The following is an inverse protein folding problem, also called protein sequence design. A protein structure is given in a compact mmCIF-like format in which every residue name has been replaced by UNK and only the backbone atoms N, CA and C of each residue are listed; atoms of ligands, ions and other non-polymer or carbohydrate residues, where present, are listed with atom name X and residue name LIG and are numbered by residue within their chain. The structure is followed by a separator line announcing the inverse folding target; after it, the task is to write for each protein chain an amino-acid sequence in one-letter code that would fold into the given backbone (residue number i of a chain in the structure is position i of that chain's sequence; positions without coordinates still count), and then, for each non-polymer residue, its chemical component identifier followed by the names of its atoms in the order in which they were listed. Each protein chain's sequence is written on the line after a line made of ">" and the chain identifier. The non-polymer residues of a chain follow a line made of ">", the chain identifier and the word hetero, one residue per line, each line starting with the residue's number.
data_IF_365861833366
#
_entry.id   IF_365861833366
#
_cell.length_a   1.000
_cell.length_b   1.000
_cell.length_c   1.000
_cell.angle_alpha   90.00
_cell.angle_beta   90.00
_cell.angle_gamma   90.00
#
_symmetry.space_group_name_H-M   'P 1'
#
loop_
_entity.id
_entity.type
_entity.pdbx_description
1 polymer ?
#
# COMPACT_ATOMS: atom_id res chain seq x y z
N UNK A 1 -3.97 -18.64 5.75
CA UNK A 1 -2.97 -17.96 4.90
C UNK A 1 -2.28 -17.01 5.25
N UNK A 2 -2.32 -16.07 5.65
CA UNK A 2 -1.67 -14.56 5.49
C UNK A 2 -1.02 -14.73 7.05
N UNK A 3 -1.57 -15.47 7.79
CA UNK A 3 -0.32 -16.26 8.88
C UNK A 3 1.05 -16.02 8.76
N UNK A 4 1.36 -17.03 7.96
CA UNK A 4 1.97 -17.51 7.44
C UNK A 4 3.18 -16.42 7.08
N UNK A 5 2.45 -15.33 6.03
CA UNK A 5 3.39 -14.32 5.63
C UNK A 5 3.69 -13.34 7.00
N UNK A 6 2.80 -13.03 7.96
CA UNK A 6 3.24 -12.38 9.06
C UNK A 6 3.96 -13.15 9.53
N UNK A 7 4.27 -14.25 10.02
CA UNK A 7 5.11 -15.52 10.88
C UNK A 7 6.78 -14.58 9.67
N UNK A 8 7.00 -14.46 8.40
CA UNK A 8 7.92 -14.83 7.74
C UNK A 8 8.09 -13.41 7.31
N UNK A 9 7.22 -11.97 7.29
CA UNK A 9 7.46 -10.83 7.19
C UNK A 9 7.98 -9.79 7.86
N UNK A 10 7.31 -10.41 9.59
CA UNK A 10 6.71 -9.36 10.72
C UNK A 10 7.66 -8.63 10.50
N UNK A 11 9.24 -8.73 10.66
CA UNK A 11 10.81 -7.99 10.74
C UNK A 11 11.51 -7.54 9.36
N UNK A 12 10.87 -8.27 8.25
CA UNK A 12 11.21 -7.34 7.19
C UNK A 12 10.43 -6.38 6.93
N UNK A 13 9.67 -5.95 7.01
CA UNK A 13 8.42 -5.58 6.49
C UNK A 13 6.88 -5.69 5.63
N UNK A 14 6.32 -4.85 5.30
CA UNK A 14 4.84 -4.97 4.26
C UNK A 14 5.08 -3.65 3.41
N UNK A 15 5.57 -3.60 2.14
CA UNK A 15 4.83 -2.60 1.25
C UNK A 15 3.80 -2.40 0.69
N UNK A 16 2.48 -1.75 1.02
CA UNK A 16 1.04 -1.21 0.76
C UNK A 16 1.17 -0.59 -0.20
N UNK A 17 0.11 -1.11 -1.20
CA UNK A 17 0.20 -0.14 -2.60
C UNK A 17 -0.43 0.96 -2.31
N UNK A 18 -0.60 1.89 -3.24
CA UNK A 18 -1.11 3.42 -3.44
C UNK A 18 -2.36 3.22 -2.81
N UNK A 19 -3.42 2.47 -3.08
CA UNK A 19 -4.61 2.74 -3.06
C UNK A 19 -4.97 2.49 -1.47
N UNK A 20 -4.06 1.62 -0.45
CA UNK A 20 -4.70 1.24 0.71
C UNK A 20 -3.74 1.80 1.70
N UNK A 21 -2.69 2.74 1.35
CA UNK A 21 -2.32 3.24 1.79
C UNK A 21 -2.50 4.77 1.59
N UNK A 22 -3.43 5.07 0.94
CA UNK A 22 -4.36 6.18 0.83
C UNK A 22 -5.43 6.08 2.05
N UNK A 23 -5.85 4.69 1.97
CA UNK A 23 -7.01 4.51 2.93
C UNK A 23 -6.35 4.67 4.15
N UNK A 24 -5.18 3.81 4.62
CA UNK A 24 -4.41 4.01 6.05
C UNK A 24 -4.05 5.63 6.71
N UNK A 25 -3.94 6.44 5.91
CA UNK A 25 -3.95 8.08 6.05
C UNK A 25 -5.39 8.52 6.13
N UNK A 26 -6.54 8.30 5.69
CA UNK A 26 -7.72 9.02 5.66
C UNK A 26 -8.77 8.30 6.38
N UNK A 27 -8.42 6.85 6.42
CA UNK A 27 -9.99 6.27 6.88
C UNK A 27 -10.24 6.53 8.25
N UNK A 28 -9.02 7.20 9.15
CA UNK A 28 -9.67 7.76 10.93
C UNK A 28 -10.50 9.38 10.22
N UNK A 29 -10.94 9.54 9.19
CA UNK A 29 -11.41 11.31 9.21
C UNK A 29 -12.91 10.22 8.61
N UNK A 30 -14.18 11.48 8.18
CA UNK A 30 -15.37 11.52 7.43
C UNK A 30 -14.82 11.38 5.89
N UNK A 31 -13.63 11.47 5.87
CA UNK A 31 -13.53 11.86 4.37
C UNK A 31 -13.44 10.51 3.19
N UNK A 32 -13.30 9.26 4.15
CA UNK A 32 -12.80 8.00 3.14
C UNK A 32 -14.14 7.77 2.14
N UNK A 33 -15.39 8.17 2.55
CA UNK A 33 -16.54 8.18 1.02
C UNK A 33 -16.30 9.27 -0.29
N UNK A 34 -15.72 10.51 0.10
CA UNK A 34 -15.42 11.26 -0.81
C UNK A 34 -14.30 10.78 -1.99
N UNK A 35 -13.18 10.05 -1.68
CA UNK A 35 -12.37 9.72 -2.76
C UNK A 35 -12.85 8.62 -3.68
N UNK A 36 -12.98 8.70 -4.69
CA UNK A 36 -12.93 7.53 -5.98
C UNK A 36 -12.57 6.48 -5.18
N UNK A 37 -11.02 6.29 -4.64
CA UNK A 37 -10.57 5.28 -5.03
C UNK A 37 -10.83 4.79 -3.48
N UNK A 38 -11.28 5.51 -2.75
CA UNK A 38 -11.87 4.57 -1.34
C UNK A 38 -12.67 4.50 -1.13
N UNK A 39 -13.77 4.59 -2.00
CA UNK A 39 -15.20 4.96 -2.06
C UNK A 39 -15.51 3.24 -1.58
N UNK A 40 -15.48 2.33 -1.86
CA UNK A 40 -15.46 0.50 -2.31
C UNK A 40 -15.11 0.42 -0.50
N UNK A 41 -14.61 1.29 0.49
CA UNK A 41 -13.71 0.58 1.70
C UNK A 41 -15.22 1.15 2.61
N UNK A 42 -15.47 0.51 3.76
CA UNK A 42 -16.27 0.57 4.92
C UNK A 42 -14.91 1.04 5.95
N UNK A 43 -15.86 1.23 6.84
CA UNK A 43 -15.02 1.90 8.24
C UNK A 43 -14.32 0.40 8.69
N UNK A 44 -15.16 -0.81 8.77
CA UNK A 44 -14.63 -1.84 9.35
C UNK A 44 -13.36 -2.36 8.60
N UNK A 45 -13.64 -2.02 7.00
CA UNK A 45 -12.16 -2.47 6.37
C UNK A 45 -11.04 -1.15 6.38
N UNK A 46 -11.09 -0.55 7.01
CA UNK A 46 -10.31 0.73 7.45
C UNK A 46 -9.20 0.12 8.83
N UNK A 47 -10.06 -0.42 9.74
CA UNK A 47 -9.64 -1.13 10.99
C UNK A 47 -9.36 -1.97 10.72
N UNK A 48 -9.47 -2.78 9.79
CA UNK A 48 -9.12 -4.31 9.35
C UNK A 48 -7.86 -4.19 8.33
N UNK A 49 -7.46 -3.05 7.68
CA UNK A 49 -6.30 -3.24 7.02
C UNK A 49 -5.42 -2.22 8.23
N UNK A 50 -5.81 -1.59 8.77
CA UNK A 50 -4.63 -1.33 10.17
C UNK A 50 -3.83 -2.44 10.69
N UNK A 51 -4.97 -3.32 11.00
CA UNK A 51 -4.63 -4.27 12.16
C UNK A 51 -3.41 -5.33 11.33
N UNK A 52 -3.97 -5.35 9.97
CA UNK A 52 -3.05 -5.77 8.95
C UNK A 52 -1.70 -5.63 9.21
N UNK A 53 -1.59 -3.78 8.94
CA UNK A 53 -0.39 -3.18 8.75
C UNK A 53 0.11 -3.58 10.05
N UNK A 54 -0.09 -3.26 11.41
CA UNK A 54 0.21 -3.27 12.51
C UNK A 54 0.68 -4.75 13.33
N UNK A 55 0.72 -6.02 12.20
CA UNK A 55 1.54 -7.01 12.62
C UNK A 55 3.07 -7.25 11.91
N UNK A 56 3.70 -6.00 11.44
CA UNK A 56 4.78 -5.73 10.79
C UNK A 56 5.47 -4.47 11.81
N UNK A 57 6.98 -5.20 12.09
CA UNK A 57 7.73 -3.73 12.46
C UNK A 57 7.95 -2.72 11.67
N UNK A 58 7.56 -3.00 10.21
CA UNK A 58 7.98 -1.81 9.38
C UNK A 58 6.83 -1.71 8.23
N UNK A 59 6.67 -0.48 8.19
CA UNK A 59 5.89 -0.56 7.15
C UNK A 59 7.07 0.53 5.98
N UNK A 60 6.98 0.08 4.79
CA UNK A 60 7.86 -0.19 3.94
C UNK A 60 7.54 0.63 2.37
N UNK A 61 7.67 1.86 1.94
CA UNK A 61 6.98 2.39 0.79
C UNK A 61 7.84 3.20 -0.24
N UNK A 62 7.98 3.34 -1.40
CA UNK A 62 8.91 3.85 -2.20
C UNK A 62 8.22 5.32 -2.54
N UNK A 63 9.48 6.35 -2.91
CA UNK A 63 8.99 7.50 -3.48
C UNK A 63 7.59 7.36 -4.61
N UNK A 64 7.36 6.25 -5.39
CA UNK A 64 6.39 6.64 -6.51
C UNK A 64 5.10 6.07 -5.86
N UNK A 65 4.98 5.18 -4.82
CA UNK A 65 3.76 4.99 -3.98
C UNK A 65 3.41 6.26 -3.52
N UNK A 66 4.46 6.91 -2.71
CA UNK A 66 4.34 8.43 -1.78
C UNK A 66 3.76 9.94 -2.93
N UNK A 67 3.95 9.86 -3.97
CA UNK A 67 3.63 10.65 -4.76
C UNK A 67 2.37 10.61 -5.52
N UNK A 68 2.13 9.15 -5.50
CA UNK A 68 0.88 8.88 -5.74
C UNK A 68 0.13 9.47 -4.78
N UNK A 69 -0.20 9.24 -3.71
CA UNK A 69 -0.75 9.26 -2.49
C UNK A 69 -1.14 10.10 -2.60
N UNK A 70 0.23 11.39 -2.40
CA UNK A 70 -0.51 13.07 -2.74
C UNK A 70 -1.04 13.46 -3.76
N UNK A 71 -0.69 12.61 -4.99
CA UNK A 71 -1.80 13.21 -6.15
C UNK A 71 -3.16 12.61 -6.35
N UNK A 72 -3.21 11.99 -5.31
CA UNK A 72 -4.83 11.47 -5.27
C UNK A 72 -5.23 12.40 -4.38
N UNK A 73 -4.75 13.52 -3.98
CA UNK A 73 -5.67 14.74 -2.92
C UNK A 73 -5.99 15.57 -3.84
N UNK A 74 -5.90 15.74 -5.18
CA UNK A 74 -6.18 17.03 -5.88
C UNK A 74 -7.79 17.06 -5.67
N UNK A 75 -8.86 16.01 -4.86
CA UNK A 75 -10.26 16.62 -4.91
C UNK A 75 -10.45 17.17 -3.18
N UNK A 76 -9.35 17.86 -2.25
CA UNK A 76 -9.51 17.53 -1.08
C UNK A 76 -8.90 19.24 -1.52
N UNK A 77 -10.00 19.82 -0.39
CA UNK A 77 -9.37 21.44 -0.09
C UNK A 77 -9.64 22.19 1.38
N UNK A 78 -9.38 23.17 1.24
CA UNK A 78 -9.35 23.75 2.77
C UNK A 78 -9.03 22.37 3.87
N UNK A 79 -9.42 22.46 4.90
CA UNK A 79 -9.42 21.91 6.55
C UNK A 79 -8.84 20.59 5.99
N UNK A 80 -9.55 19.55 5.52
CA UNK A 80 -9.22 18.56 4.85
C UNK A 80 -8.56 18.34 4.04
N UNK A 81 -7.55 19.16 3.38
CA UNK A 81 -6.67 18.85 2.57
C UNK A 81 -5.37 19.48 3.63
N UNK A 82 -5.07 20.24 4.53
CA UNK A 82 -4.49 20.58 5.51
C UNK A 82 -4.56 19.27 6.33
N UNK A 83 -4.96 18.87 7.03
CA UNK A 83 -5.40 17.54 8.00
C UNK A 83 -4.67 16.53 7.37
N UNK A 84 -4.81 15.86 5.85
CA UNK A 84 -4.41 14.65 5.26
C UNK A 84 -2.91 15.17 5.00
N UNK A 85 -2.31 16.54 4.82
CA UNK A 85 -0.81 16.72 5.23
C UNK A 85 -0.21 16.55 6.42
N UNK A 86 -1.11 16.83 7.40
CA UNK A 86 -0.12 16.98 8.59
C UNK A 86 -0.49 15.29 8.74
N UNK A 87 -1.35 14.36 8.57
CA UNK A 87 -1.14 12.85 8.55
C UNK A 87 -0.21 12.45 7.86
N UNK A 88 -0.35 12.90 6.91
CA UNK A 88 0.91 12.04 5.79
C UNK A 88 2.31 12.64 6.76
N UNK A 89 2.69 13.88 6.86
CA UNK A 89 3.87 14.72 7.21
C UNK A 89 4.53 13.73 8.70
N UNK A 90 3.32 13.58 9.37
CA UNK A 90 3.71 12.44 10.81
C UNK A 90 3.68 11.22 10.57
N UNK A 91 3.06 10.06 9.51
CA UNK A 91 3.44 9.21 8.93
C UNK A 91 4.25 8.74 8.06
N UNK A 92 5.30 9.76 7.29
CA UNK A 92 6.26 9.69 7.20
C UNK A 92 7.25 9.85 8.07
N UNK A 93 7.24 10.29 9.45
CA UNK A 93 8.43 10.08 10.26
C UNK A 93 8.22 8.71 10.62
N UNK A 94 7.68 7.63 10.01
CA UNK A 94 7.72 6.07 10.47
C UNK A 94 7.74 5.08 9.39
N UNK A 95 7.80 5.64 8.14
CA UNK A 95 7.69 4.75 6.67
C UNK A 95 9.20 4.82 6.76
N UNK A 96 9.36 3.51 6.36
CA UNK A 96 10.85 3.25 5.58
C UNK A 96 10.79 3.58 4.06
N UNK A 97 11.48 4.51 3.65
CA UNK A 97 11.19 4.73 2.38
C UNK A 97 12.74 3.91 1.47
N UNK A 98 12.26 3.09 0.61
CA UNK A 98 13.17 2.37 -0.39
C UNK A 98 13.33 3.26 -1.58
N UNK A 99 14.20 3.26 -2.50
CA UNK A 99 14.45 4.12 -3.62
C UNK A 99 15.25 2.86 -4.83
N UNK A 100 14.41 2.93 -5.35
CA UNK A 100 15.07 2.02 -6.67
C UNK A 100 15.13 3.04 -7.89
N UNK A 101 15.90 3.36 -8.44
CA UNK A 101 16.03 4.69 -10.00
C UNK A 101 15.24 3.73 -10.95
N UNK A 102 13.79 4.44 -11.71
CA UNK A 102 13.37 4.01 -12.61
C UNK A 102 13.66 3.78 -13.52
N UNK A 103 15.21 4.06 -14.24
CA UNK A 103 15.54 3.40 -15.00
C UNK A 103 16.30 2.46 -14.70
N UNK A 104 16.39 1.33 -13.46
CA UNK A 104 16.78 0.54 -13.29
C UNK A 104 15.54 -0.54 -13.12
N UNK A 105 14.14 -0.02 -12.44
CA UNK A 105 12.93 -0.62 -12.88
C UNK A 105 12.77 -0.72 -14.20
N UNK A 106 12.96 0.37 -15.24
CA UNK A 106 12.23 -0.06 -16.46
C UNK A 106 13.52 -0.99 -17.36
N UNK A 107 15.01 -1.01 -16.44
CA UNK A 107 15.60 -2.17 -17.54
C UNK A 107 15.31 -3.65 -16.83
N UNK A 108 14.54 -3.99 -15.88
CA UNK A 108 14.17 -4.72 -15.02
C UNK A 108 13.33 -5.64 -15.26
N UNK A 109 12.09 -4.87 -15.59
CA UNK A 109 11.02 -4.93 -15.77
C UNK A 109 10.23 -4.53 -16.87
N UNK A 110 9.57 -5.25 -17.17
CA UNK A 110 8.57 -4.25 -18.29
C UNK A 110 7.10 -3.48 -17.70
N UNK A 111 7.33 -2.63 -17.70
CA UNK A 111 6.48 -1.09 -17.98
C UNK A 111 5.00 -1.24 -17.96
N UNK A 112 4.72 -2.05 -19.37
CA UNK A 112 3.63 -2.24 -19.90
C UNK A 112 3.21 -3.40 -19.87
N UNK A 113 1.80 -3.77 -18.96
CA UNK A 113 0.93 -3.24 -18.72
C UNK A 113 0.82 -2.10 -17.21
N UNK A 114 1.84 -2.58 -16.85
CA UNK A 114 1.69 -2.07 -15.00
C UNK A 114 1.94 -0.40 -14.99
N UNK A 115 2.92 0.04 -15.42
CA UNK A 115 3.28 1.08 -15.12
C UNK A 115 4.35 0.88 -14.29
N UNK A 116 4.78 2.37 -13.69
CA UNK A 116 6.25 2.49 -12.96
C UNK A 116 5.53 2.20 -11.56
N UNK A 117 4.94 2.23 -10.99
CA UNK A 117 4.67 2.72 -9.53
C UNK A 117 4.44 0.97 -9.03
N UNK A 118 3.57 0.20 -10.02
CA UNK A 118 3.53 -1.10 -9.87
C UNK A 118 4.54 -1.81 -10.01
N UNK A 119 5.67 -1.63 -10.74
CA UNK A 119 6.52 -2.17 -10.75
C UNK A 119 7.47 -1.96 -9.86
N UNK A 120 7.36 -0.61 -9.70
CA UNK A 120 8.49 -0.39 -8.26
C UNK A 120 8.16 -0.91 -7.01
N UNK A 121 6.68 -1.70 -6.90
CA UNK A 121 6.41 -2.28 -5.76
C UNK A 121 7.30 -3.30 -6.02
N UNK A 122 7.16 -4.30 -7.12
CA UNK A 122 7.57 -5.56 -7.18
C UNK A 122 9.15 -5.42 -7.27
N UNK A 123 9.64 -4.90 -7.87
CA UNK A 123 11.37 -4.61 -7.62
C UNK A 123 11.86 -4.27 -6.34
N UNK A 124 10.89 -3.71 -5.31
CA UNK A 124 10.94 -2.95 -4.21
C UNK A 124 10.93 -4.30 -3.21
N UNK A 125 9.77 -5.02 -3.89
CA UNK A 125 9.75 -6.34 -2.64
C UNK A 125 10.60 -7.27 -2.30
N UNK A 126 11.23 -7.78 -3.96
CA UNK A 126 11.44 -8.76 -3.98
C UNK A 126 12.55 -9.42 -3.46
N UNK A 127 12.77 -10.47 -2.44
CA UNK A 127 13.37 -10.75 -1.50
C UNK A 127 13.29 -10.43 -0.21
N UNK A 128 12.80 -9.06 -0.19
CA UNK A 128 12.84 -8.45 1.11
C UNK A 128 11.55 -7.91 1.74
N UNK A 129 10.10 -8.18 1.25
CA UNK A 129 9.22 -7.51 1.57
C UNK A 129 7.53 -8.43 1.23
N UNK A 130 6.62 -8.58 2.28
CA UNK A 130 5.69 -8.54 1.52
C UNK A 130 4.73 -7.76 1.20
N UNK A 131 4.14 -7.85 -0.09
CA UNK A 131 3.20 -6.67 -0.77
C UNK A 131 1.99 -7.15 -0.26
N UNK A 132 1.09 -5.75 0.61
CA UNK A 132 -0.27 -5.62 0.23
C UNK A 132 -1.29 -5.06 -0.76
N UNK A 133 -1.62 -5.35 -1.97
CA UNK A 133 -2.35 -4.23 -2.88
C UNK A 133 -4.09 -4.98 -2.95
N UNK A 134 -4.56 -4.17 -3.49
CA UNK A 134 -6.20 -4.55 -3.98
C UNK A 134 -6.06 -4.90 -5.39
N UNK A 135 -5.34 -4.36 -6.40
CA UNK A 135 -5.08 -4.64 -8.00
C UNK A 135 -4.70 -5.94 -8.26
N UNK A 136 -5.78 -7.10 -8.83
CA UNK A 136 -5.33 -8.32 -8.92
C UNK A 136 -4.26 -8.39 -10.22
N UNK A 137 -3.85 -7.19 -10.88
CA UNK A 137 -2.95 -7.05 -11.96
C UNK A 137 -1.57 -7.07 -11.16
N UNK A 138 -1.41 -6.09 -10.30
CA UNK A 138 -0.34 -6.27 -9.17
C UNK A 138 -0.14 -7.20 -8.89
N UNK A 139 -1.01 -7.99 -8.06
CA UNK A 139 -0.96 -9.46 -7.34
C UNK A 139 -0.27 -10.38 -8.58
N UNK A 140 -1.02 -10.73 -9.20
CA UNK A 140 -0.70 -11.36 -10.64
C UNK A 140 0.88 -11.27 -10.74
N UNK A 141 1.13 -9.90 -11.17
CA UNK A 141 2.56 -9.36 -11.76
C UNK A 141 3.74 -9.67 -10.57
N UNK A 142 3.30 -9.81 -9.28
CA UNK A 142 3.91 -9.86 -8.33
C UNK A 142 4.49 -11.50 -8.11
N UNK A 143 3.31 -12.33 -8.30
CA UNK A 143 3.38 -13.54 -7.97
C UNK A 143 4.36 -14.42 -9.38
N UNK A 144 4.22 -13.62 -10.98
CA UNK A 144 5.05 -14.13 -12.01
C UNK A 144 6.29 -13.85 -11.78
N UNK A 145 6.84 -12.60 -10.83
CA UNK A 145 8.41 -12.67 -10.74
C UNK A 145 9.06 -12.89 -8.65
N UNK A 146 7.54 -14.19 -8.52
CA UNK A 146 8.25 -15.13 -7.26
C UNK A 146 8.61 -13.92 -6.20
N UNK A 147 7.53 -12.70 -5.78
CA UNK A 147 7.14 -11.94 -4.80
C UNK A 147 6.01 -12.80 -4.01
N UNK A 148 6.15 -12.18 -2.89
CA UNK A 148 4.67 -13.00 -1.91
C UNK A 148 4.30 -11.26 -1.46
N UNK A 149 2.63 -11.44 -2.16
CA UNK A 149 1.59 -10.88 -2.17
C UNK A 149 0.67 -11.41 -1.46
N UNK A 150 0.00 -10.64 -0.97
CA UNK A 150 -1.92 -10.66 -0.52
C UNK A 150 -2.78 -9.91 -0.68
N UNK A 151 -3.49 -10.20 -1.33
CA UNK A 151 -4.78 -9.25 -1.74
C UNK A 151 -5.94 -8.81 -0.83
N UNK A 152 -6.03 -7.83 -0.93
CA UNK A 152 -6.57 -7.22 0.44
C UNK A 152 -7.82 -7.45 0.66
N UNK A 153 -8.75 -7.68 -0.91
CA UNK A 153 -9.87 -8.24 -1.09
C UNK A 153 -10.31 -9.70 -0.45
N UNK A 154 -9.24 -10.78 -0.44
CA UNK A 154 -9.13 -12.01 0.05
C UNK A 154 -9.19 -12.11 1.57
N UNK A 155 -8.80 -10.83 2.17
CA UNK A 155 -8.57 -10.95 3.71
C UNK A 155 -9.99 -10.32 4.43
N UNK A 156 -10.52 -9.30 3.53
CA UNK A 156 -11.92 -8.53 3.70
C UNK A 156 -13.17 -10.13 3.76
N UNK A 157 -12.92 -10.73 2.78
CA UNK A 157 -13.60 -11.75 2.46
C UNK A 157 -13.71 -12.70 3.45
N UNK A 158 -12.90 -13.05 3.93
CA UNK A 158 -12.40 -14.65 4.95
C UNK A 158 -12.59 -13.84 6.65
N UNK A 159 -13.06 -12.64 6.41
CA UNK A 159 -13.73 -11.98 8.14
C UNK A 159 -12.75 -12.73 9.10
N UNK A 160 -11.70 -11.54 8.93
CA UNK A 160 -10.31 -12.35 9.55
C UNK A 160 -10.55 -11.70 10.82
N UNK A 161 -10.43 -12.67 11.81
CA UNK A 161 -10.89 -12.16 13.27
C UNK A 161 -9.84 -12.77 13.84
N UNK A 162 -9.00 -11.88 14.64
CA UNK A 162 -7.64 -12.33 15.57
C UNK A 162 -7.70 -12.66 16.74
#
# INVERSE_FOLDING_TARGET
>A
MIEAYIKQYRRKGIIVDTNLLLLALIGGTSSIVEFKRTRGYSDADYQLLLKVIDQFEKLVSTPHILAEVSNLTNGLHGNKLRDFYATLKNSLSTIIEVHHPALDISRDYELSPYGLTDVGIVAAAKDNYLVLTDDLRVAGFAHQHCVDVVNFNHIREASWEV
#
